data_IF_740549632262
#
_entry.id   IF_740549632262
#
_cell.length_a   1.000
_cell.length_b   1.000
_cell.length_c   1.000
_cell.angle_alpha   90.00
_cell.angle_beta   90.00
_cell.angle_gamma   90.00
#
_symmetry.space_group_name_H-M   'P 1'
#
loop_
_entity.id
_entity.type
_entity.pdbx_description
1 polymer ?
#
# COMPACT_ATOMS: atom_id res chain seq x y z
N UNK A 1 0.65 -36.01 24.55
CA UNK A 1 1.54 -35.15 24.90
C UNK A 1 1.88 -34.44 23.83
N UNK A 2 1.34 -32.92 23.39
CA UNK A 2 1.49 -32.55 22.51
C UNK A 2 2.41 -31.03 22.46
N UNK A 3 3.89 -30.99 22.89
CA UNK A 3 4.13 -30.01 22.83
C UNK A 3 4.26 -29.29 22.24
N UNK A 4 3.15 -27.72 22.13
CA UNK A 4 3.41 -26.89 21.25
C UNK A 4 3.43 -25.54 22.73
N UNK A 5 4.29 -25.24 23.22
CA UNK A 5 4.96 -24.02 24.10
C UNK A 5 5.16 -22.71 22.14
N UNK A 6 3.94 -22.38 21.44
CA UNK A 6 4.48 -21.35 20.72
C UNK A 6 4.65 -20.13 21.76
N UNK A 7 6.49 -19.98 21.52
CA UNK A 7 6.79 -18.86 22.53
C UNK A 7 5.99 -17.19 22.37
N UNK A 8 5.12 -16.75 23.00
CA UNK A 8 4.40 -15.76 22.78
C UNK A 8 5.12 -14.99 22.14
N UNK A 9 6.94 -14.76 22.76
CA UNK A 9 7.96 -13.66 22.15
C UNK A 9 7.72 -13.82 20.51
N UNK A 10 7.54 -14.93 19.67
CA UNK A 10 7.43 -15.28 18.02
C UNK A 10 6.71 -14.28 17.77
N UNK A 11 5.59 -14.38 17.57
CA UNK A 11 4.34 -13.53 17.17
C UNK A 11 4.47 -11.82 17.88
N UNK A 12 5.18 -11.37 18.86
CA UNK A 12 5.52 -10.10 18.67
C UNK A 12 6.44 -9.64 18.15
N UNK A 13 7.43 -10.27 17.68
CA UNK A 13 8.45 -10.01 16.96
C UNK A 13 8.25 -9.31 15.28
N UNK A 14 7.51 -10.80 14.63
CA UNK A 14 6.69 -10.15 13.45
C UNK A 14 5.90 -9.14 13.50
N UNK A 15 5.64 -8.69 14.49
CA UNK A 15 4.66 -7.50 14.44
C UNK A 15 5.46 -6.33 14.22
N UNK A 16 6.41 -6.72 15.12
CA UNK A 16 7.98 -5.70 15.43
C UNK A 16 8.18 -5.28 14.04
N UNK A 17 9.18 -6.40 13.31
CA UNK A 17 9.63 -6.50 11.93
C UNK A 17 8.86 -5.35 10.99
N UNK A 18 7.30 -6.21 10.77
CA UNK A 18 6.57 -5.62 10.38
C UNK A 18 5.99 -4.28 10.23
N UNK A 19 5.99 -3.48 11.95
CA UNK A 19 6.22 -1.52 12.04
C UNK A 19 7.56 -1.39 11.53
N UNK A 20 8.55 -1.88 11.94
CA UNK A 20 10.03 -1.36 11.16
C UNK A 20 9.98 -0.91 10.09
N UNK A 21 9.64 -2.23 9.53
CA UNK A 21 9.64 -1.84 8.01
C UNK A 21 8.88 -0.64 7.37
N UNK A 22 7.38 -0.36 7.50
CA UNK A 22 6.41 0.17 7.12
C UNK A 22 7.11 1.55 7.57
N UNK A 23 8.03 2.16 8.85
CA UNK A 23 8.55 2.92 9.45
C UNK A 23 9.65 3.36 8.38
N UNK A 24 10.73 2.29 7.92
CA UNK A 24 11.73 2.65 7.25
C UNK A 24 11.15 2.87 5.83
N UNK A 25 10.51 2.46 5.20
CA UNK A 25 9.85 2.61 3.68
C UNK A 25 9.28 4.10 3.79
N UNK A 26 8.46 4.39 4.94
CA UNK A 26 7.92 5.47 5.05
C UNK A 26 8.99 6.63 4.87
N UNK A 27 10.06 6.76 5.95
CA UNK A 27 11.09 7.41 6.03
C UNK A 27 12.21 7.61 4.78
N UNK A 28 12.35 6.53 4.06
CA UNK A 28 12.93 6.70 2.91
C UNK A 28 12.11 7.25 1.55
N UNK A 29 10.73 6.86 1.70
CA UNK A 29 9.68 7.97 0.57
C UNK A 29 10.10 9.23 0.78
N UNK A 30 9.56 9.24 2.36
CA UNK A 30 9.81 11.02 2.84
C UNK A 30 11.36 11.86 2.26
N UNK A 31 12.37 11.20 3.16
CA UNK A 31 13.21 11.34 2.65
C UNK A 31 13.75 11.32 1.50
N UNK A 32 13.56 10.87 0.27
CA UNK A 32 13.69 11.31 -1.25
C UNK A 32 13.54 12.27 -1.32
N UNK A 33 11.75 12.43 -1.30
CA UNK A 33 11.00 13.96 -1.53
C UNK A 33 12.13 15.19 -1.41
N UNK A 34 12.08 14.96 0.11
CA UNK A 34 12.91 16.26 1.00
C UNK A 34 14.41 16.65 0.19
N UNK A 35 15.82 15.46 0.11
CA UNK A 35 16.59 15.63 -0.03
C UNK A 35 16.95 15.40 -1.51
N UNK A 36 16.15 15.35 -2.37
CA UNK A 36 15.92 14.65 -3.74
C UNK A 36 15.23 15.24 -4.67
N UNK A 37 14.36 16.47 -3.84
CA UNK A 37 13.91 17.59 -4.67
C UNK A 37 14.28 18.56 -5.56
N UNK A 38 15.25 19.15 -5.28
CA UNK A 38 15.98 20.13 -6.46
C UNK A 38 17.04 19.54 -7.40
N UNK A 39 17.27 18.12 -7.64
CA UNK A 39 18.08 17.61 -7.39
C UNK A 39 17.46 16.50 -9.21
N UNK A 40 16.19 16.40 -9.18
CA UNK A 40 15.45 15.44 -9.61
C UNK A 40 14.19 16.33 -10.51
N UNK A 41 13.65 15.90 -12.13
CA UNK A 41 12.36 16.05 -12.11
C UNK A 41 11.07 15.62 -11.87
N UNK A 42 10.09 16.52 -11.53
CA UNK A 42 8.92 16.04 -10.96
C UNK A 42 8.59 15.11 -11.40
N UNK A 43 8.83 14.45 -12.56
CA UNK A 43 8.26 13.26 -13.09
C UNK A 43 8.80 11.77 -12.54
N UNK A 44 10.33 11.93 -12.39
CA UNK A 44 10.94 11.16 -11.98
C UNK A 44 10.99 11.18 -10.40
N UNK A 45 10.40 11.77 -9.55
CA UNK A 45 9.92 11.92 -8.44
C UNK A 45 8.87 11.19 -7.86
N UNK A 46 7.67 11.40 -8.76
CA UNK A 46 6.52 11.16 -8.83
C UNK A 46 6.56 9.79 -8.84
N UNK A 47 7.69 8.70 -9.90
CA UNK A 47 7.22 7.40 -10.27
C UNK A 47 8.07 6.65 -9.11
N UNK A 48 9.09 7.25 -8.51
CA UNK A 48 9.52 6.47 -7.30
C UNK A 48 8.37 6.17 -6.35
N UNK A 49 7.67 7.44 -6.02
CA UNK A 49 6.76 7.77 -4.92
C UNK A 49 5.86 6.87 -5.33
N UNK A 50 5.53 6.56 -6.69
CA UNK A 50 4.25 5.48 -6.64
C UNK A 50 4.99 4.37 -6.37
N UNK A 51 6.15 3.85 -6.49
CA UNK A 51 6.44 2.47 -6.45
C UNK A 51 6.88 2.03 -4.81
N UNK A 52 6.84 3.60 -4.29
CA UNK A 52 7.59 3.69 -2.85
C UNK A 52 5.69 3.25 -1.95
N UNK A 53 4.39 3.71 -2.68
CA UNK A 53 3.20 3.76 -2.39
C UNK A 53 2.83 2.35 -2.62
N UNK A 54 2.99 1.54 -3.76
CA UNK A 54 2.80 0.17 -3.93
C UNK A 54 3.32 -0.81 -2.84
N UNK A 55 4.78 -0.37 -2.45
CA UNK A 55 5.29 -1.35 -1.85
C UNK A 55 4.71 -1.02 0.08
N UNK A 56 4.47 -0.18 0.13
CA UNK A 56 3.88 0.70 0.98
C UNK A 56 2.51 -0.40 1.67
N UNK A 57 1.71 -0.37 0.28
CA UNK A 57 0.54 -1.18 0.55
C UNK A 57 0.83 -2.99 0.94
N UNK A 58 1.77 -3.31 0.15
CA UNK A 58 2.13 -4.77 0.44
C UNK A 58 2.39 -4.83 1.86
N UNK A 59 3.12 -3.89 2.83
CA UNK A 59 4.23 -4.27 3.94
C UNK A 59 2.89 -4.32 4.98
N UNK A 60 1.84 -3.19 4.68
CA UNK A 60 0.56 -3.32 5.33
C UNK A 60 -0.43 -4.39 5.44
N UNK A 61 -0.56 -4.85 4.17
CA UNK A 61 -1.36 -5.98 3.77
C UNK A 61 -0.85 -7.27 4.60
N UNK A 62 0.85 -7.51 4.14
CA UNK A 62 1.21 -8.66 5.31
C UNK A 62 1.58 -8.41 6.20
N UNK A 63 2.13 -7.53 7.37
CA UNK A 63 1.78 -7.38 8.57
C UNK A 63 0.80 -6.92 9.46
N UNK A 64 0.10 -5.83 9.07
CA UNK A 64 -0.85 -5.70 9.69
C UNK A 64 -2.14 -6.13 9.66
N UNK A 65 -2.41 -6.87 8.43
CA UNK A 65 -3.71 -7.90 8.05
C UNK A 65 -3.26 -8.64 8.36
N UNK A 66 -2.56 -9.39 9.45
CA UNK A 66 -2.42 -10.71 9.88
C UNK A 66 -3.32 -12.03 9.87
N UNK A 67 -3.13 -12.21 8.59
CA UNK A 67 -4.04 -13.67 8.55
C UNK A 67 -3.44 -14.86 9.30
N UNK A 68 -4.45 -15.10 10.11
CA UNK A 68 -3.74 -15.92 10.95
C UNK A 68 -4.02 -17.43 10.18
N UNK A 69 -2.77 -18.12 10.29
CA UNK A 69 -2.72 -19.47 9.65
C UNK A 69 -3.32 -20.48 10.38
N UNK A 70 -4.86 -20.37 10.56
CA UNK A 70 -5.77 -21.57 11.15
C UNK A 70 -6.24 -22.37 10.35
N UNK A 71 -6.89 -23.01 10.57
CA UNK A 71 -7.75 -24.71 9.52
C UNK A 71 -8.85 -23.77 8.73
N UNK A 72 -9.03 -22.56 8.66
CA UNK A 72 -10.39 -22.05 8.08
C UNK A 72 -9.87 -20.60 7.03
N UNK A 73 -8.50 -20.73 7.34
CA UNK A 73 -7.38 -19.50 6.36
C UNK A 73 -7.63 -19.17 4.77
N UNK A 74 -8.81 -19.81 4.32
CA UNK A 74 -8.91 -19.38 2.92
C UNK A 74 -10.50 -18.31 3.22
N UNK A 75 -11.32 -18.56 3.95
CA UNK A 75 -12.40 -17.56 3.74
C UNK A 75 -11.65 -15.87 4.13
N UNK A 76 -10.46 -16.06 4.79
CA UNK A 76 -9.53 -14.57 5.31
C UNK A 76 -8.83 -13.98 3.82
N UNK A 77 -8.64 -15.13 3.19
CA UNK A 77 -7.65 -14.87 2.03
C UNK A 77 -8.66 -13.97 1.19
N UNK A 78 -9.97 -14.96 1.06
CA UNK A 78 -11.04 -14.33 0.25
C UNK A 78 -11.52 -13.34 0.62
N UNK A 79 -11.87 -12.77 1.54
CA UNK A 79 -12.25 -11.41 1.78
C UNK A 79 -11.46 -10.33 1.34
N UNK A 80 -10.47 -10.78 2.05
CA UNK A 80 -9.20 -9.79 1.84
C UNK A 80 -9.05 -9.48 -0.21
N UNK A 81 -9.02 -9.99 -1.04
CA UNK A 81 -9.08 -10.31 -2.22
C UNK A 81 -10.12 -9.58 -2.88
N UNK A 82 -11.53 -9.98 -2.39
CA UNK A 82 -12.84 -8.95 -2.70
C UNK A 82 -12.27 -7.47 -2.32
N UNK A 83 -11.68 -7.14 -1.07
CA UNK A 83 -11.81 -5.94 -0.50
C UNK A 83 -10.62 -5.32 -1.54
N UNK A 84 -9.75 -5.78 -1.79
CA UNK A 84 -8.61 -5.50 -2.76
C UNK A 84 -9.52 -5.04 -4.40
N UNK A 85 -10.04 -6.02 -4.87
CA UNK A 85 -10.63 -5.58 -6.14
C UNK A 85 -11.59 -4.34 -6.22
N UNK A 86 -12.31 -4.47 -5.00
CA UNK A 86 -13.75 -3.24 -4.62
C UNK A 86 -12.40 -2.34 -4.62
N UNK A 87 -11.40 -2.14 -3.83
CA UNK A 87 -11.03 -1.19 -3.62
C UNK A 87 -9.63 -0.86 -5.08
N UNK A 88 -9.31 -1.22 -5.80
CA UNK A 88 -8.87 -1.19 -7.52
C UNK A 88 -9.99 -0.45 -8.29
N UNK A 89 -10.93 -1.06 -7.74
CA UNK A 89 -12.39 -0.58 -8.65
C UNK A 89 -13.01 1.02 -8.49
N UNK A 90 -13.14 1.70 -6.83
CA UNK A 90 -13.24 2.44 -6.85
C UNK A 90 -12.31 3.55 -6.96
N UNK A 91 -10.58 3.44 -6.49
CA UNK A 91 -10.05 4.10 -7.05
C UNK A 91 -9.31 4.68 -8.41
N UNK A 92 -9.29 3.47 -8.91
CA UNK A 92 -8.90 3.50 -10.34
C UNK A 92 -10.09 3.82 -11.68
N UNK A 93 -11.41 3.43 -10.82
CA UNK A 93 -12.40 4.16 -11.67
C UNK A 93 -12.87 5.51 -11.04
N UNK A 94 -12.31 5.80 -9.71
CA UNK A 94 -12.50 7.66 -9.63
C UNK A 94 -11.79 8.11 -10.63
N UNK A 95 -10.55 7.85 -10.37
CA UNK A 95 -9.78 8.31 -11.14
C UNK A 95 -9.85 8.61 -12.63
N UNK A 96 -10.61 7.72 -13.10
CA UNK A 96 -10.63 7.45 -14.40
C UNK A 96 -11.89 8.49 -14.93
N UNK A 97 -12.83 8.34 -14.04
CA UNK A 97 -14.04 9.26 -14.50
C UNK A 97 -14.03 10.81 -13.91
N UNK A 98 -13.26 10.99 -12.91
CA UNK A 98 -12.66 12.62 -12.86
C UNK A 98 -12.14 12.60 -14.27
N UNK A 99 -11.15 12.24 -14.53
CA UNK A 99 -10.27 12.09 -16.03
C UNK A 99 -11.10 12.71 -17.25
N UNK A 100 -11.87 11.42 -17.19
CA UNK A 100 -12.80 11.19 -18.43
C UNK A 100 -13.80 12.93 -18.29
N UNK A 101 -14.32 12.55 -17.24
CA UNK A 101 -15.18 14.41 -17.04
C UNK A 101 -14.45 15.59 -16.75
N UNK A 102 -12.94 15.73 -16.41
CA UNK A 102 -12.24 16.94 -17.09
C UNK A 102 -12.15 16.90 -18.48
N UNK A 103 -11.70 16.11 -19.05
CA UNK A 103 -11.53 16.07 -20.95
C UNK A 103 -13.09 16.97 -21.64
N UNK A 104 -13.86 15.64 -20.65
CA UNK A 104 -15.13 16.40 -21.58
C UNK A 104 -16.33 17.50 -20.95
N UNK A 105 -15.64 18.09 -19.86
CA UNK A 105 -16.51 19.52 -19.05
C UNK A 105 -15.34 20.66 -19.31
N UNK A 106 -13.93 20.86 -19.69
CA UNK A 106 -13.49 21.70 -19.83
C UNK A 106 -13.84 22.51 -21.59
N UNK A 107 -14.28 23.45 -21.33
CA UNK A 107 -15.39 24.57 -22.61
C UNK A 107 -13.25 24.90 -22.81
N UNK A 108 -12.99 25.18 -24.54
CA UNK A 108 -12.06 25.58 -25.14
C UNK A 108 -12.44 27.34 -24.54
N UNK A 109 -11.25 27.52 -23.77
CA UNK A 109 -11.26 29.38 -23.95
C UNK A 109 -10.90 29.87 -25.33
N UNK A 110 -11.98 30.25 -25.89
CA UNK A 110 -11.09 31.21 -27.19
C UNK A 110 -10.18 32.06 -26.54
N UNK A 111 -8.93 32.41 -27.20
CA UNK A 111 -8.09 33.31 -26.35
C UNK A 111 -8.16 34.43 -27.82
#
# INVERSE_FOLDING_TARGET
MINHTQSPKRELLDYFVGYGLSIILTLIAFGMVVYLRDHFSIGVLASILAVCAIAQIFVQIIYFLHIHKGDNDGWNIASLLFTGIILLMVVGGSGWVMFYLHMNMMPELPL
#
